data_IF_432300572917
#
_entry.id   IF_432300572917
#
_cell.length_a   1.000
_cell.length_b   1.000
_cell.length_c   1.000
_cell.angle_alpha   90.00
_cell.angle_beta   90.00
_cell.angle_gamma   90.00
#
_symmetry.space_group_name_H-M   'P 1'
#
loop_
_entity.id
_entity.type
_entity.pdbx_description
1 polymer ?
#
# COMPACT_ATOMS: atom_id res chain seq x y z
N UNK A 1 -0.80 21.47 -17.07
CA UNK A 1 -1.02 20.46 -16.61
C UNK A 1 0.51 19.72 -16.98
N UNK A 2 0.96 19.30 -15.03
CA UNK A 2 2.24 18.86 -15.36
C UNK A 2 2.50 17.67 -16.00
N UNK A 3 1.93 16.47 -15.86
CA UNK A 3 1.23 15.28 -16.40
C UNK A 3 2.40 15.29 -17.93
N UNK A 4 0.98 16.31 -18.37
CA UNK A 4 1.38 16.74 -20.35
C UNK A 4 2.88 17.74 -20.34
N UNK A 5 3.22 18.81 -19.28
CA UNK A 5 4.21 19.44 -19.31
C UNK A 5 5.67 18.58 -19.97
N UNK A 6 5.43 17.39 -19.01
CA UNK A 6 6.77 16.38 -19.03
C UNK A 6 6.68 15.30 -19.76
N UNK A 7 5.69 14.70 -20.37
CA UNK A 7 5.14 13.50 -21.07
C UNK A 7 5.48 12.47 -20.40
N UNK A 8 4.82 12.53 -19.14
CA UNK A 8 5.21 11.14 -18.20
C UNK A 8 4.06 10.52 -17.91
N UNK A 9 2.71 10.96 -17.41
CA UNK A 9 1.48 10.53 -17.63
C UNK A 9 0.53 10.68 -18.47
N UNK A 10 0.17 9.79 -19.25
CA UNK A 10 -1.39 9.96 -20.28
C UNK A 10 -2.47 8.89 -19.67
N UNK A 11 -3.29 10.09 -19.63
CA UNK A 11 -5.01 9.83 -19.14
C UNK A 11 -5.86 10.11 -20.40
N UNK A 12 -6.02 10.58 -21.21
CA UNK A 12 -6.29 10.10 -22.50
C UNK A 12 -6.46 8.70 -23.36
N UNK A 13 -4.51 8.34 -23.57
CA UNK A 13 -4.30 6.95 -23.63
C UNK A 13 -4.77 6.07 -23.04
N UNK A 14 -5.05 5.73 -21.57
CA UNK A 14 -5.77 5.10 -20.91
C UNK A 14 -7.42 5.27 -20.74
N UNK A 15 -7.54 5.75 -21.03
CA UNK A 15 -9.09 6.21 -21.44
C UNK A 15 -9.14 5.59 -22.58
N UNK A 16 -8.27 5.54 -23.52
CA UNK A 16 -8.68 4.94 -24.87
C UNK A 16 -8.47 3.16 -24.75
N UNK A 17 -7.62 2.75 -23.83
CA UNK A 17 -7.50 1.41 -23.93
C UNK A 17 -8.21 0.76 -22.87
N UNK A 18 -8.96 1.52 -21.81
CA UNK A 18 -10.03 1.20 -20.84
C UNK A 18 -11.09 1.67 -20.21
N UNK A 19 -10.72 3.31 -19.68
CA UNK A 19 -11.60 4.31 -19.20
C UNK A 19 -10.81 4.68 -18.05
N UNK A 20 -12.08 5.95 -18.14
CA UNK A 20 -11.33 6.91 -17.09
C UNK A 20 -11.01 5.99 -15.55
N UNK A 21 -9.95 6.91 -14.99
CA UNK A 21 -9.40 6.05 -13.88
C UNK A 21 -7.94 4.94 -13.97
N UNK A 22 -7.64 5.18 -15.41
CA UNK A 22 -6.95 4.05 -15.80
C UNK A 22 -5.73 4.88 -16.43
N UNK A 23 -4.61 5.19 -15.92
CA UNK A 23 -3.79 6.30 -16.64
C UNK A 23 -2.76 5.59 -17.08
N UNK A 24 -2.09 6.05 -18.03
CA UNK A 24 -0.55 4.99 -18.56
C UNK A 24 0.17 6.22 -18.10
N UNK A 25 1.41 5.43 -17.31
CA UNK A 25 2.72 6.05 -16.89
C UNK A 25 3.84 5.88 -18.36
N UNK A 26 4.50 7.31 -18.84
CA UNK A 26 5.14 6.53 -20.39
C UNK A 26 6.54 7.33 -19.30
N UNK A 27 7.63 6.87 -20.08
CA UNK A 27 9.18 7.39 -20.06
C UNK A 27 9.49 7.39 -19.01
N UNK A 28 10.03 8.63 -18.45
CA UNK A 28 10.68 9.33 -16.89
C UNK A 28 9.38 8.97 -16.42
N UNK A 29 8.37 8.95 -16.45
CA UNK A 29 6.97 8.61 -14.90
C UNK A 29 7.14 6.75 -15.21
N UNK A 30 7.17 6.49 -15.85
CA UNK A 30 7.00 4.86 -15.92
C UNK A 30 8.88 4.70 -14.87
N UNK A 31 9.90 5.57 -15.42
CA UNK A 31 10.94 5.21 -14.22
C UNK A 31 10.29 5.56 -13.05
N UNK A 32 10.52 6.68 -13.00
CA UNK A 32 10.11 7.01 -11.60
C UNK A 32 9.23 5.92 -10.88
N UNK A 33 7.98 5.67 -11.24
CA UNK A 33 7.42 4.93 -10.66
C UNK A 33 7.85 3.40 -10.15
N UNK A 34 8.77 2.70 -11.04
CA UNK A 34 10.03 1.57 -10.67
C UNK A 34 10.63 1.90 -9.90
N UNK A 35 11.17 2.91 -9.67
CA UNK A 35 12.07 3.36 -8.58
C UNK A 35 11.64 3.18 -7.16
N UNK A 36 10.63 3.86 -7.52
CA UNK A 36 9.62 4.66 -6.15
C UNK A 36 9.21 2.80 -5.27
N UNK A 37 9.03 2.10 -6.26
CA UNK A 37 8.59 0.71 -6.24
C UNK A 37 9.70 -0.20 -5.35
N UNK A 38 11.00 -0.32 -6.19
CA UNK A 38 12.18 -0.67 -5.54
C UNK A 38 12.21 -0.39 -4.21
N UNK A 39 12.43 1.19 -3.98
CA UNK A 39 13.18 1.79 -3.03
C UNK A 39 11.77 1.80 -1.77
N UNK A 40 10.64 1.40 -2.25
CA UNK A 40 9.87 1.01 -0.86
C UNK A 40 9.86 -0.60 -0.24
N UNK A 41 10.31 -1.07 -1.25
CA UNK A 41 10.49 -2.39 -0.64
C UNK A 41 11.62 -2.87 -0.38
N UNK A 42 12.69 -2.31 -0.66
CA UNK A 42 14.27 -2.16 -0.14
C UNK A 42 14.02 -1.54 1.51
N UNK A 43 13.49 -0.59 1.10
CA UNK A 43 12.92 -0.40 3.21
C UNK A 43 12.03 -1.04 4.16
N UNK A 44 12.07 -1.50 3.28
CA UNK A 44 10.71 -2.63 3.97
C UNK A 44 11.81 -3.84 4.27
N UNK A 45 12.13 -4.41 3.65
CA UNK A 45 13.31 -5.14 3.47
C UNK A 45 14.61 -4.97 4.59
N UNK A 46 14.85 -3.75 4.37
CA UNK A 46 16.05 -3.27 6.04
C UNK A 46 15.64 -3.44 6.90
N UNK A 47 14.72 -3.12 6.86
CA UNK A 47 13.93 -3.63 8.59
C UNK A 47 13.07 -4.93 8.48
N UNK A 48 13.79 -5.86 8.12
CA UNK A 48 13.17 -7.58 8.22
C UNK A 48 12.19 -7.93 7.64
N UNK A 49 11.49 -7.47 6.68
CA UNK A 49 10.06 -7.48 6.25
C UNK A 49 10.72 -8.74 4.94
N UNK A 50 10.01 -9.78 4.90
CA UNK A 50 10.20 -10.80 3.88
C UNK A 50 9.33 -10.48 2.31
N UNK A 51 10.18 -10.93 1.38
CA UNK A 51 8.92 -10.07 0.46
C UNK A 51 8.44 -11.37 -0.54
N UNK A 52 7.02 -10.76 -0.54
CA UNK A 52 6.46 -11.89 -1.08
C UNK A 52 5.86 -11.06 -2.60
N UNK A 53 5.69 -11.87 -3.56
CA UNK A 53 4.88 -11.62 -4.80
C UNK A 53 3.63 -12.41 -4.39
N UNK A 54 2.29 -12.05 -4.25
CA UNK A 54 1.04 -12.96 -4.24
C UNK A 54 0.45 -12.93 -5.94
N UNK A 55 -0.68 -13.50 -5.87
CA UNK A 55 -0.71 -13.80 -6.78
C UNK A 55 -2.70 -12.44 -6.88
N UNK A 56 -2.62 -12.47 -8.13
CA UNK A 56 -3.91 -10.34 -8.13
C UNK A 56 -5.41 -10.75 -8.28
N UNK A 57 -5.69 -12.16 -8.09
CA UNK A 57 -7.00 -12.69 -8.12
C UNK A 57 -6.50 -13.79 -7.00
N UNK A 58 -8.14 -13.52 -5.98
CA UNK A 58 -8.52 -14.27 -4.71
C UNK A 58 -9.55 -14.72 -4.80
N UNK A 59 -9.91 -15.88 -4.32
CA UNK A 59 -11.37 -16.40 -4.12
C UNK A 59 -12.20 -15.57 -3.02
N UNK A 60 -13.02 -15.88 -2.97
CA UNK A 60 -14.34 -15.40 -1.93
C UNK A 60 -13.85 -15.68 -0.67
N UNK A 61 -13.62 -17.00 -0.05
CA UNK A 61 -12.98 -17.02 1.47
C UNK A 61 -11.60 -16.17 1.62
N UNK A 62 -11.06 -15.91 1.03
CA UNK A 62 -9.40 -15.16 1.05
C UNK A 62 -10.24 -13.19 0.64
N UNK A 63 -11.12 -12.73 0.27
CA UNK A 63 -11.90 -11.93 0.22
C UNK A 63 -12.36 -11.36 1.91
N UNK A 64 -13.38 -12.71 1.88
CA UNK A 64 -13.96 -12.47 3.35
C UNK A 64 -13.02 -12.68 4.98
N UNK A 65 -12.06 -13.16 4.94
CA UNK A 65 -10.77 -13.76 5.70
C UNK A 65 -10.46 -12.62 6.05
N UNK A 66 -10.16 -11.31 5.22
CA UNK A 66 -9.56 -9.66 5.43
C UNK A 66 -10.77 -8.97 5.89
N UNK A 67 -11.84 -8.97 5.67
CA UNK A 67 -12.93 -8.27 5.61
C UNK A 67 -13.34 -7.46 4.26
N UNK A 68 -12.80 -7.83 3.39
CA UNK A 68 -13.58 -6.84 2.03
C UNK A 68 -14.80 -8.02 1.50
N UNK A 69 -14.82 -8.85 1.77
CA UNK A 69 -16.16 -9.50 1.43
C UNK A 69 -17.15 -9.72 2.93
N UNK A 70 -18.64 -9.71 3.07
CA UNK A 70 -18.83 -9.35 1.50
C UNK A 70 -18.74 -7.96 1.41
N UNK A 71 -18.76 -7.42 0.16
CA UNK A 71 -18.89 -6.26 -0.65
C UNK A 71 -19.53 -5.21 -0.90
N UNK A 72 -20.11 -5.03 0.22
CA UNK A 72 -21.77 -4.07 0.18
C UNK A 72 -21.63 -2.75 -0.24
N UNK A 73 -20.25 -2.09 -0.55
CA UNK A 73 -20.11 -0.63 -1.43
C UNK A 73 -20.16 -0.66 -2.80
N UNK A 74 -20.06 -2.49 -3.72
CA UNK A 74 -19.37 -2.98 -4.86
C UNK A 74 -18.02 -2.18 -5.32
N UNK A 75 -16.89 -2.12 -4.13
CA UNK A 75 -15.36 -1.67 -5.03
C UNK A 75 -14.94 -3.07 -5.57
N UNK A 76 -15.21 -4.45 -5.10
CA UNK A 76 -14.33 -5.14 -6.02
C UNK A 76 -14.50 -5.20 -7.09
N UNK A 77 -13.61 -5.71 -7.90
CA UNK A 77 -14.19 -6.35 -9.17
C UNK A 77 -14.20 -7.76 -9.39
N UNK A 78 -15.15 -8.70 -9.63
CA UNK A 78 -15.64 -9.77 -10.03
C UNK A 78 -15.57 -10.34 -11.18
N UNK A 79 -14.85 -11.75 -11.18
CA UNK A 79 -14.47 -11.87 -12.42
C UNK A 79 -15.56 -13.18 -12.32
N UNK A 80 -16.68 -13.11 -12.51
CA UNK A 80 -17.93 -14.20 -12.57
C UNK A 80 -17.67 -15.40 -12.89
N UNK A 81 -17.28 -15.94 -14.32
CA UNK A 81 -17.27 -17.24 -14.39
C UNK A 81 -16.15 -18.19 -13.96
N UNK A 82 -15.00 -17.27 -12.83
CA UNK A 82 -14.31 -17.97 -12.88
C UNK A 82 -14.35 -17.83 -11.09
N UNK A 83 -15.51 -16.82 -10.38
CA UNK A 83 -15.72 -16.43 -9.00
C UNK A 83 -14.42 -16.19 -8.15
N UNK A 84 -13.47 -15.48 -8.87
CA UNK A 84 -12.53 -14.73 -8.82
C UNK A 84 -12.82 -13.46 -8.48
N UNK A 85 -11.71 -12.51 -7.51
CA UNK A 85 -11.71 -11.18 -7.47
C UNK A 85 -10.49 -10.51 -7.62
N UNK A 86 -10.49 -9.31 -7.98
CA UNK A 86 -8.98 -8.75 -8.22
C UNK A 86 -9.09 -7.70 -6.85
N UNK A 87 -7.50 -8.07 -6.43
CA UNK A 87 -7.21 -7.38 -5.23
C UNK A 87 -7.58 -6.24 -5.41
N UNK A 88 -8.32 -5.45 -4.21
CA UNK A 88 -8.01 -4.10 -4.01
C UNK A 88 -6.74 -3.74 -3.34
N UNK A 89 -6.32 -5.02 -2.75
CA UNK A 89 -4.84 -4.32 -1.83
C UNK A 89 -4.05 -5.71 -2.06
N UNK A 90 -2.52 -5.39 -1.69
CA UNK A 90 -2.42 -6.52 -1.29
C UNK A 90 -2.35 -7.20 -0.05
N UNK A 91 -2.87 -6.72 1.03
CA UNK A 91 -3.13 -7.30 2.70
C UNK A 91 -4.00 -8.64 1.78
N UNK A 92 -5.26 -8.71 1.09
CA UNK A 92 -5.83 -9.92 1.04
C UNK A 92 -5.11 -10.86 0.83
N UNK A 93 -4.12 -11.23 -0.38
CA UNK A 93 -3.44 -11.93 -0.51
C UNK A 93 -2.37 -12.70 0.43
N UNK A 94 -1.56 -11.43 0.65
CA UNK A 94 -0.46 -11.83 1.58
C UNK A 94 -0.83 -12.03 3.29
N UNK A 95 -1.68 -11.76 3.76
CA UNK A 95 -2.46 -11.90 5.18
C UNK A 95 -3.29 -13.37 5.10
N UNK A 96 -3.71 -13.59 3.64
CA UNK A 96 -4.53 -15.33 3.79
C UNK A 96 -3.10 -16.24 3.50
N UNK A 97 -2.37 -16.09 3.21
CA UNK A 97 -0.75 -17.23 3.56
C UNK A 97 -0.83 -18.06 4.79
N UNK A 98 -1.57 -17.45 5.72
CA UNK A 98 -1.65 -18.26 7.13
C UNK A 98 -3.02 -18.70 7.36
N UNK A 99 -3.98 -18.24 6.37
CA UNK A 99 -5.26 -18.73 6.75
C UNK A 99 -4.99 -20.09 7.31
N UNK A 100 -6.31 -20.88 8.46
CA UNK A 100 -6.13 -22.14 8.57
C UNK A 100 -4.97 -22.56 9.29
N UNK A 101 -3.91 -21.68 9.76
CA UNK A 101 -2.34 -22.33 10.58
C UNK A 101 -2.42 -21.70 11.79
N UNK A 102 -2.07 -22.49 13.13
CA UNK A 102 -1.74 -22.62 14.07
C UNK A 102 -0.20 -22.34 13.93
N UNK A 103 0.52 -21.15 14.35
CA UNK A 103 1.37 -20.49 14.69
C UNK A 103 2.25 -20.80 15.46
N UNK A 104 3.72 -21.06 15.88
CA UNK A 104 4.33 -21.23 16.95
C UNK A 104 4.91 -20.14 17.68
N UNK A 105 4.82 -19.74 18.57
CA UNK A 105 5.14 -18.16 19.48
C UNK A 105 6.59 -17.84 19.43
N UNK A 106 6.99 -18.76 19.40
CA UNK A 106 9.04 -18.61 18.59
C UNK A 106 8.92 -18.13 16.95
N UNK A 107 7.29 -18.70 16.01
CA UNK A 107 7.41 -18.00 14.61
C UNK A 107 7.19 -16.65 14.65
N UNK A 108 7.55 -16.15 15.68
CA UNK A 108 6.63 -14.11 15.71
C UNK A 108 7.50 -13.76 15.95
N UNK A 109 7.81 -12.01 15.45
CA UNK A 109 7.00 -11.43 14.77
C UNK A 109 6.90 -11.98 13.10
N UNK A 110 5.58 -12.39 12.67
CA UNK A 110 5.56 -12.26 11.09
C UNK A 110 5.57 -11.17 10.17
N UNK A 111 6.68 -10.64 9.58
CA UNK A 111 6.40 -9.40 9.01
C UNK A 111 6.67 -9.84 7.02
N UNK A 112 5.83 -9.67 6.50
CA UNK A 112 6.01 -9.43 4.89
C UNK A 112 5.73 -8.14 4.24
N UNK A 113 6.29 -8.21 2.87
CA UNK A 113 5.79 -7.27 2.65
C UNK A 113 5.50 -7.47 0.96
N UNK A 114 5.29 -6.74 0.13
CA UNK A 114 4.90 -7.02 -1.22
C UNK A 114 4.06 -5.25 -1.88
N UNK A 115 4.26 -5.60 -3.37
CA UNK A 115 4.19 -4.23 -4.00
C UNK A 115 2.93 -5.54 -5.07
N UNK A 116 2.29 -4.87 -5.20
CA UNK A 116 1.05 -5.28 -6.49
C UNK A 116 0.56 -3.91 -7.14
N UNK A 117 0.14 -4.47 -8.39
CA UNK A 117 -1.15 -3.21 -8.85
C UNK A 117 -2.36 -3.40 -7.84
N UNK A 118 -3.51 -2.69 -7.75
CA UNK A 118 -4.71 -2.68 -6.78
C UNK A 118 -5.91 -2.28 -7.36
N UNK A 119 -6.67 -2.87 -7.05
CA UNK A 119 -7.97 -2.64 -8.34
C UNK A 119 -9.47 -2.39 -7.24
N UNK A 120 -9.79 -0.78 -7.68
CA UNK A 120 -10.95 -0.68 -6.71
C UNK A 120 -12.09 0.26 -7.69
N UNK A 121 -12.97 -0.31 -7.73
CA UNK A 121 -14.11 0.18 -8.30
C UNK A 121 -14.82 1.88 -8.42
N UNK A 122 -14.26 2.48 -7.40
CA UNK A 122 -14.14 3.35 -7.06
C UNK A 122 -16.37 3.90 -7.10
N UNK A 123 -16.67 2.80 -6.58
CA UNK A 123 -18.01 3.27 -7.02
C UNK A 123 -18.36 4.46 -5.92
N UNK A 124 -19.32 5.20 -6.16
CA UNK A 124 -19.58 6.49 -5.67
C UNK A 124 -19.24 7.82 -5.73
N UNK A 125 -17.95 7.57 -6.30
CA UNK A 125 -17.25 8.90 -6.31
C UNK A 125 -17.79 9.60 -7.51
N UNK A 126 -17.76 11.16 -7.61
CA UNK A 126 -17.50 11.55 -8.69
C UNK A 126 -17.34 13.13 -8.50
N UNK A 127 -17.17 14.09 -9.42
CA UNK A 127 -16.82 15.26 -9.60
C UNK A 127 -15.58 15.25 -9.84
N UNK A 128 -14.66 16.29 -8.82
CA UNK A 128 -13.39 17.19 -9.12
C UNK A 128 -12.57 15.90 -7.92
N UNK A 129 -12.78 15.26 -7.20
CA UNK A 129 -12.03 14.45 -6.50
C UNK A 129 -11.29 13.61 -7.15
N UNK A 130 -11.70 12.74 -8.25
CA UNK A 130 -11.77 11.62 -9.26
C UNK A 130 -10.71 12.49 -10.12
N UNK A 131 -10.27 13.58 -10.26
CA UNK A 131 -9.48 14.33 -11.29
C UNK A 131 -7.97 13.87 -11.16
N UNK A 132 -7.29 13.46 -12.30
CA UNK A 132 -5.34 13.46 -11.61
C UNK A 132 -5.41 11.89 -11.17
N UNK A 133 -4.31 11.85 -10.65
CA UNK A 133 -3.82 10.95 -9.56
C UNK A 133 -4.89 10.67 -8.34
N UNK A 134 -5.90 11.60 -7.66
CA UNK A 134 -5.89 11.60 -6.66
C UNK A 134 -6.95 9.89 -6.62
N UNK A 135 -8.23 9.63 -7.38
CA UNK A 135 -9.06 8.30 -6.96
C UNK A 135 -8.18 7.60 -8.59
N UNK A 136 -7.62 6.12 -8.26
CA UNK A 136 -7.81 5.65 -9.79
C UNK A 136 -8.24 4.01 -9.54
N UNK A 137 -9.14 3.50 -10.76
CA UNK A 137 -9.47 2.28 -10.54
C UNK A 137 -7.97 1.13 -10.55
N UNK A 138 -6.83 1.53 -11.00
CA UNK A 138 -5.57 0.63 -11.01
C UNK A 138 -4.84 1.25 -10.31
N UNK A 139 -4.08 0.90 -9.62
CA UNK A 139 -2.73 2.32 -8.91
C UNK A 139 -1.99 0.81 -8.33
N UNK A 140 -0.74 1.23 -7.90
CA UNK A 140 0.05 0.35 -7.33
C UNK A 140 0.29 0.74 -6.22
N UNK A 141 0.98 -0.21 -5.43
CA UNK A 141 0.82 0.05 -4.10
C UNK A 141 1.37 -1.35 -3.23
N UNK A 142 2.91 -0.71 -2.43
CA UNK A 142 3.60 -1.40 -1.45
C UNK A 142 2.94 -1.93 0.04
N UNK A 143 2.76 -3.06 0.37
CA UNK A 143 1.70 -2.88 1.60
C UNK A 143 2.85 -3.48 2.74
N UNK A 144 2.68 -3.22 3.76
CA UNK A 144 3.34 -4.29 4.63
C UNK A 144 2.47 -4.98 5.19
N UNK A 145 2.54 -6.52 6.14
CA UNK A 145 1.76 -7.03 7.13
C UNK A 145 2.33 -7.45 7.71
N UNK A 146 1.56 -7.43 9.09
CA UNK A 146 2.46 -8.22 10.51
C UNK A 146 1.19 -9.06 11.12
N UNK A 147 1.77 -10.19 11.63
CA UNK A 147 1.02 -11.15 12.36
C UNK A 147 1.76 -11.31 13.91
N UNK A 148 1.01 -11.26 14.93
CA UNK A 148 1.80 -11.33 16.30
C UNK A 148 0.81 -11.45 17.30
N UNK A 149 1.42 -11.42 18.62
CA UNK A 149 0.91 -11.99 19.40
C UNK A 149 -0.27 -10.93 20.32
N UNK A 150 -1.36 -11.11 20.75
CA UNK A 150 -2.05 -9.77 20.77
C UNK A 150 -1.58 -8.46 22.43
N UNK A 151 -0.61 -8.79 22.85
CA UNK A 151 0.29 -8.58 23.61
C UNK A 151 1.39 -6.76 23.22
N UNK A 152 1.54 -7.31 22.00
CA UNK A 152 2.82 -6.79 21.66
C UNK A 152 2.13 -5.49 20.42
N UNK A 153 0.90 -6.10 19.78
CA UNK A 153 0.43 -5.19 18.66
C UNK A 153 0.05 -3.78 19.06
N UNK A 154 0.12 -3.70 19.88
CA UNK A 154 -0.11 -2.37 19.85
C UNK A 154 1.59 -1.15 20.03
N UNK A 155 2.69 -1.90 20.43
CA UNK A 155 3.88 -1.35 20.26
C UNK A 155 4.33 -1.87 18.73
N UNK A 156 3.55 -3.60 18.26
CA UNK A 156 3.71 -3.32 16.69
C UNK A 156 3.55 -2.18 15.81
N UNK A 157 2.31 -1.47 16.12
CA UNK A 157 1.84 -0.35 15.89
C UNK A 157 2.40 0.72 15.24
N UNK A 158 2.59 1.18 16.80
CA UNK A 158 3.94 2.40 16.70
C UNK A 158 5.22 2.14 15.45
N UNK A 159 5.64 1.02 16.00
CA UNK A 159 7.11 0.54 15.24
C UNK A 159 6.66 0.46 13.84
N UNK A 160 5.34 0.22 13.10
CA UNK A 160 4.83 0.20 11.70
C UNK A 160 4.51 1.97 11.45
N UNK A 161 3.87 2.85 11.99
CA UNK A 161 3.76 3.94 11.90
C UNK A 161 5.29 4.77 11.73
N UNK A 162 6.41 4.75 12.66
CA UNK A 162 7.43 5.14 12.69
C UNK A 162 8.14 4.57 11.29
N UNK A 163 7.90 3.55 11.34
CA UNK A 163 8.73 3.33 9.87
C UNK A 163 8.15 3.71 8.68
N UNK A 164 6.53 3.94 8.28
CA UNK A 164 6.26 4.62 7.34
C UNK A 164 6.35 5.90 7.33
N UNK A 165 6.46 6.71 8.49
CA UNK A 165 7.51 7.83 8.53
C UNK A 165 8.66 7.66 7.92
N UNK A 166 9.42 6.90 8.58
CA UNK A 166 10.90 7.26 7.96
C UNK A 166 10.76 7.38 6.46
N UNK A 167 10.13 6.25 5.70
CA UNK A 167 10.16 6.61 4.36
C UNK A 167 9.50 8.41 3.56
N UNK A 168 8.36 8.53 4.47
CA UNK A 168 8.61 9.78 3.87
C UNK A 168 9.28 10.81 4.09
N UNK A 169 9.84 10.68 4.97
CA UNK A 169 10.96 11.35 6.22
C UNK A 169 11.72 11.54 4.49
N UNK A 170 12.24 10.34 4.10
CA UNK A 170 13.68 9.92 3.15
C UNK A 170 13.15 10.50 1.92
N UNK A 171 11.81 10.36 1.28
CA UNK A 171 11.44 11.50 0.29
C UNK A 171 11.25 13.33 0.31
N UNK A 172 11.33 13.81 1.85
CA UNK A 172 11.53 15.00 1.93
C UNK A 172 10.21 15.64 1.48
N UNK A 173 9.48 15.03 1.76
CA UNK A 173 7.32 15.78 1.47
C UNK A 173 7.24 15.97 2.82
N UNK A 174 6.35 16.94 3.00
CA UNK A 174 5.92 17.73 4.25
C UNK A 174 4.62 16.61 4.07
N UNK A 175 4.59 15.72 5.72
CA UNK A 175 3.71 14.96 5.74
C UNK A 175 2.52 15.37 6.82
N UNK A 176 1.70 14.54 7.44
CA UNK A 176 1.02 14.86 8.52
C UNK A 176 0.65 13.21 9.38
N UNK A 177 0.50 13.16 9.97
CA UNK A 177 -0.18 11.69 10.77
C UNK A 177 -1.66 12.07 11.38
N UNK A 178 -2.77 11.37 11.40
CA UNK A 178 -3.49 11.30 11.76
C UNK A 178 -3.63 10.34 12.62
N UNK A 179 -4.80 10.10 13.26
CA UNK A 179 -4.90 9.13 14.24
C UNK A 179 -6.81 9.19 13.96
N UNK A 180 -7.38 8.26 13.49
CA UNK A 180 -8.52 8.31 13.23
C UNK A 180 -9.37 8.19 13.94
N UNK A 181 -10.93 8.98 14.11
CA UNK A 181 -11.88 9.21 14.98
C UNK A 181 -13.02 7.86 14.26
N UNK A 182 -13.39 7.79 15.65
CA UNK A 182 -14.33 6.44 15.07
C UNK A 182 -15.60 6.41 14.09
N UNK A 183 -15.81 7.59 13.61
CA UNK A 183 -16.75 8.44 12.45
C UNK A 183 -15.68 7.78 10.80
N UNK A 184 -14.44 7.49 10.96
CA UNK A 184 -13.42 7.74 9.80
C UNK A 184 -13.04 6.43 9.89
N UNK A 185 -13.27 5.39 11.55
CA UNK A 185 -12.27 4.22 11.22
C UNK A 185 -13.16 3.24 10.98
N UNK A 186 -12.85 2.58 9.89
CA UNK A 186 -13.11 1.26 9.65
C UNK A 186 -13.58 0.23 9.99
N UNK A 187 -14.62 -0.47 9.67
CA UNK A 187 -15.30 -1.57 10.51
C UNK A 187 -14.88 -2.59 11.01
N UNK A 188 -13.50 -3.31 10.22
CA UNK A 188 -12.59 -3.94 10.59
C UNK A 188 -11.23 -3.73 11.80
N UNK A 189 -11.28 -2.48 11.60
CA UNK A 189 -9.64 -2.44 12.38
C UNK A 189 -10.45 -1.61 13.77
N UNK A 190 -9.02 -1.68 14.66
CA UNK A 190 -9.41 -1.23 16.02
C UNK A 190 -8.58 0.26 16.51
N UNK A 191 -7.67 0.79 15.72
CA UNK A 191 -6.84 1.52 15.68
C UNK A 191 -6.09 1.62 14.21
N UNK A 192 -6.24 3.30 13.38
CA UNK A 192 -5.66 3.19 12.19
C UNK A 192 -4.96 4.54 12.35
N UNK A 193 -3.78 4.52 11.67
CA UNK A 193 -3.16 5.90 11.61
C UNK A 193 -3.09 6.22 9.94
N UNK A 194 -3.75 7.20 9.73
CA UNK A 194 -3.45 7.85 8.08
C UNK A 194 -2.21 9.13 8.13
N UNK A 195 -1.20 8.50 7.14
CA UNK A 195 -0.28 9.42 6.71
C UNK A 195 -1.10 10.44 5.19
N UNK A 196 -1.28 11.23 5.45
CA UNK A 196 -0.79 12.52 4.26
C UNK A 196 0.19 13.37 4.44
N UNK A 197 -0.09 13.76 2.86
CA UNK A 197 1.28 14.82 2.49
C UNK A 197 0.70 15.72 1.50
N UNK A 198 0.97 16.84 1.54
CA UNK A 198 0.31 17.99 0.82
C UNK A 198 0.89 18.39 -0.72
N UNK A 199 -0.64 18.63 -1.12
CA UNK A 199 -0.74 18.90 -2.67
C UNK A 199 -0.57 20.06 -2.81
N UNK A 200 0.62 20.90 -3.28
CA UNK A 200 0.67 22.11 -3.95
C UNK A 200 -0.23 22.64 -4.90
N UNK A 201 -0.28 21.66 -6.03
CA UNK A 201 -1.36 22.43 -6.77
C UNK A 201 -3.21 22.49 -5.98
N UNK A 202 -3.23 21.37 -5.57
CA UNK A 202 -4.90 21.26 -4.86
C UNK A 202 -4.88 21.98 -3.72
N UNK A 203 -3.72 22.54 -3.15
CA UNK A 203 -3.45 23.30 -1.48
C UNK A 203 -4.15 22.43 -0.79
N UNK A 204 -4.22 20.98 -0.63
CA UNK A 204 -4.79 20.08 0.59
C UNK A 204 -3.91 18.84 1.11
N UNK A 205 -4.22 18.53 2.04
CA UNK A 205 -3.48 17.06 2.26
C UNK A 205 -4.28 16.05 1.52
N UNK A 206 -3.70 14.60 1.16
CA UNK A 206 -4.01 13.71 0.69
C UNK A 206 -3.33 12.56 1.71
N UNK A 207 -4.03 11.71 1.37
CA UNK A 207 -4.38 10.30 1.98
C UNK A 207 -3.24 9.63 1.26
N UNK A 208 -1.97 8.82 1.86
CA UNK A 208 -0.97 8.12 1.08
C UNK A 208 -0.56 6.94 1.22
N UNK A 209 -1.30 6.96 2.96
CA UNK A 209 -1.00 5.37 4.16
C UNK A 209 -2.01 5.27 4.79
N UNK A 210 -2.18 3.97 5.18
CA UNK A 210 -3.18 3.72 5.80
C UNK A 210 -2.33 2.55 6.70
N UNK A 211 -2.35 2.52 8.18
CA UNK A 211 -1.40 1.86 9.21
C UNK A 211 -2.41 1.32 10.14
N UNK A 212 -2.65 0.41 10.54
CA UNK A 212 -4.21 -0.30 10.92
C UNK A 212 -3.78 -1.57 12.32
N UNK A 213 -4.06 -1.85 12.90
CA UNK A 213 -4.22 -2.89 13.90
C UNK A 213 -5.83 -3.11 13.81
N UNK A 214 -5.40 -4.40 13.29
CA UNK A 214 -7.61 -5.44 13.29
C UNK A 214 -7.31 -6.01 14.59
N UNK A 215 -6.59 -6.11 15.72
CA UNK A 215 -6.91 -7.03 16.71
C UNK A 215 -7.00 -8.57 15.80
N UNK A 216 -8.23 -9.54 16.59
CA UNK A 216 -8.08 -10.61 16.29
C UNK A 216 -9.35 -10.59 15.16
N UNK A 217 -10.05 -9.46 14.43
CA UNK A 217 -11.22 -9.42 13.90
C UNK A 217 -10.20 -10.25 12.42
N UNK A 218 -9.23 -10.16 11.48
CA UNK A 218 -9.00 -11.04 10.72
C UNK A 218 -8.41 -12.07 10.87
N UNK A 219 -7.71 -12.34 12.30
CA UNK A 219 -7.32 -13.87 12.24
C UNK A 219 -8.43 -14.61 13.05
N UNK A 220 -9.24 -14.17 13.77
CA UNK A 220 -10.84 -14.86 13.65
C UNK A 220 -11.34 -15.65 12.34
N UNK A 221 -11.23 -15.14 11.35
CA UNK A 221 -12.01 -15.27 10.33
C UNK A 221 -11.23 -15.94 9.37
N UNK A 222 -9.86 -15.91 9.53
CA UNK A 222 -8.65 -16.75 8.75
C UNK A 222 -8.85 -17.61 9.19
N UNK A 223 -9.07 -17.89 11.00
CA UNK A 223 -8.83 -19.06 11.97
C UNK A 223 -7.12 -19.31 12.29
N UNK A 224 -6.28 -18.27 12.40
CA UNK A 224 -4.85 -18.50 12.52
C UNK A 224 -4.74 -18.01 13.42
N UNK A 225 -4.14 -19.30 15.05
CA UNK A 225 -3.79 -18.79 16.08
C UNK A 225 -2.73 -19.23 16.26
N UNK A 226 -2.15 -18.54 17.46
CA UNK A 226 -0.41 -19.02 18.60
C UNK A 226 -1.14 -20.40 19.00
N UNK A 227 0.33 -20.82 19.29
CA UNK A 227 0.15 -21.99 20.27
C UNK A 227 1.18 -21.74 21.16
N UNK A 228 0.83 -21.10 22.46
CA UNK A 228 2.03 -20.80 23.11
C UNK A 228 3.09 -22.00 23.72
N UNK A 229 2.37 -23.37 23.64
CA UNK A 229 3.37 -24.38 24.07
C UNK A 229 3.22 -25.18 25.24
N UNK A 230 1.74 -24.52 26.15
CA UNK A 230 0.95 -24.84 27.13
C UNK A 230 -0.22 -25.32 26.89
N UNK A 231 -0.20 -25.88 25.65
CA UNK A 231 -1.63 -26.30 25.36
C UNK A 231 -3.05 -25.53 25.31
N UNK A 232 -2.49 -24.03 25.20
CA UNK A 232 -3.37 -22.65 25.26
C UNK A 232 -2.85 -22.27 23.78
N UNK A 233 -4.14 -22.31 23.10
CA UNK A 233 -4.06 -21.31 21.70
C UNK A 233 -4.73 -20.50 21.46
N UNK A 234 -4.58 -19.21 21.54
CA UNK A 234 -5.18 -17.71 21.05
C UNK A 234 -5.44 -17.34 19.29
N UNK A 235 -6.02 -16.91 19.58
CA UNK A 235 -6.25 -15.71 18.30
C UNK A 235 -4.69 -14.81 17.93
N UNK A 236 -4.28 -14.70 16.70
CA UNK A 236 -3.25 -14.04 16.33
C UNK A 236 -3.91 -12.39 16.25
N UNK A 237 -3.15 -11.23 16.27
CA UNK A 237 -3.23 -10.27 16.03
C UNK A 237 -2.65 -9.80 14.77
N UNK A 238 -3.61 -9.17 13.66
CA UNK A 238 -3.05 -8.98 12.14
C UNK A 238 -3.38 -7.19 11.96
N UNK A 239 -1.84 -6.42 11.52
CA UNK A 239 -1.51 -5.47 11.38
C UNK A 239 -1.17 -5.28 9.78
N UNK A 240 -1.55 -4.53 9.00
CA UNK A 240 -0.94 -3.95 7.78
C UNK A 240 -1.07 -2.26 7.48
N UNK A 241 -0.12 -1.78 6.77
CA UNK A 241 0.29 -0.83 6.26
C UNK A 241 0.74 -0.68 4.86
N UNK A 242 -0.13 0.48 3.91
CA UNK A 242 0.92 0.87 2.85
C UNK A 242 2.25 1.53 3.20
N UNK A 243 2.88 1.47 2.58
CA UNK A 243 4.53 1.34 2.71
C UNK A 243 5.42 2.04 1.47
N UNK A 244 4.72 2.68 0.43
CA UNK A 244 3.40 3.66 0.06
C UNK A 244 2.44 3.44 -1.15
N UNK A 245 1.28 4.10 -1.04
CA UNK A 245 0.30 3.91 -2.43
C UNK A 245 1.37 5.19 -3.25
N UNK A 246 1.35 4.34 -4.53
CA UNK A 246 2.35 5.66 -5.34
C UNK A 246 1.47 6.38 -5.73
N UNK A 247 0.21 6.77 -6.66
CA UNK A 247 -0.37 7.75 -7.23
C UNK A 247 0.12 8.82 -6.84
N UNK A 248 -0.24 9.45 -5.53
CA UNK A 248 -0.41 10.25 -4.88
C UNK A 248 1.15 10.83 -4.21
N UNK A 249 2.05 10.28 -4.03
CA UNK A 249 3.23 10.35 -3.87
C UNK A 249 4.03 10.64 -5.17
N UNK A 250 3.45 9.98 -6.43
CA UNK A 250 4.09 10.55 -7.70
C UNK A 250 3.40 11.75 -7.77
N UNK A 251 2.51 12.12 -7.60
CA UNK A 251 1.53 13.69 -8.29
C UNK A 251 2.58 14.99 -7.16
N UNK A 252 2.76 14.18 -5.69
CA UNK A 252 3.21 14.92 -4.83
C UNK A 252 4.71 15.69 -4.67
N UNK A 253 5.46 14.47 -5.04
CA UNK A 253 6.93 14.51 -5.60
C UNK A 253 7.06 15.76 -6.50
N UNK A 254 6.07 15.31 -7.82
CA UNK A 254 5.93 16.22 -8.93
C UNK A 254 5.95 17.58 -8.74
N UNK A 255 5.32 17.68 -8.22
CA UNK A 255 4.29 19.01 -7.35
C UNK A 255 5.73 19.85 -6.59
N UNK A 256 6.06 19.15 -5.90
CA UNK A 256 6.69 19.75 -4.35
C UNK A 256 8.37 19.78 -5.17
N UNK A 257 8.84 19.43 -6.23
CA UNK A 257 10.03 19.30 -6.63
C UNK A 257 10.60 20.18 -7.56
N UNK A 258 8.88 21.34 -8.37
CA UNK A 258 9.47 22.16 -9.20
C UNK A 258 10.60 23.11 -9.21
N UNK A 259 11.29 22.92 -10.06
CA UNK A 259 11.92 24.37 -10.72
C UNK A 259 11.68 25.15 -11.47
N UNK A 260 12.65 26.19 -11.93
CA UNK A 260 12.59 26.90 -13.61
C UNK A 260 13.31 26.27 -14.62
N UNK A 261 14.13 25.36 -13.96
CA UNK A 261 14.36 24.01 -15.33
C UNK A 261 13.43 23.49 -15.39
N UNK A 262 13.01 22.99 -14.87
CA UNK A 262 12.18 21.51 -14.89
C UNK A 262 11.58 21.22 -13.38
N UNK A 263 11.38 19.73 -13.22
CA UNK A 263 11.51 19.28 -12.16
C UNK A 263 12.61 17.87 -11.73
N UNK A 264 13.18 18.63 -10.65
CA UNK A 264 15.05 18.07 -10.06
C UNK A 264 14.65 16.95 -10.05
N UNK A 265 13.54 16.07 -9.87
CA UNK A 265 13.51 14.23 -9.84
C UNK A 265 14.15 13.82 -11.30
N UNK A 266 14.13 15.03 -12.64
CA UNK A 266 14.41 14.42 -13.58
C UNK A 266 15.96 14.44 -14.00
N UNK A 267 16.67 15.42 -13.19
CA UNK A 267 17.90 15.97 -13.31
C UNK A 267 18.85 15.51 -12.20
N UNK A 268 18.22 15.09 -11.57
CA UNK A 268 19.05 14.69 -10.34
C UNK A 268 19.60 13.14 -10.60
N UNK A 269 20.72 12.40 -10.06
CA UNK A 269 20.97 10.68 -10.47
C UNK A 269 20.14 10.49 -9.27
N UNK A 270 19.72 9.17 -9.65
CA UNK A 270 18.83 8.13 -8.45
C UNK A 270 19.32 8.67 -7.51
N UNK A 271 18.65 8.15 -6.32
CA UNK A 271 18.94 7.98 -4.83
C UNK A 271 20.02 7.45 -4.42
N UNK A 272 20.24 5.79 -5.60
CA UNK A 272 21.18 4.98 -5.54
C UNK A 272 22.43 6.08 -6.11
N UNK A 273 22.29 6.43 -7.18
CA UNK A 273 23.35 6.81 -7.90
C UNK A 273 24.31 7.85 -6.50
N UNK A 274 23.50 8.76 -6.37
CA UNK A 274 24.10 9.33 -4.68
C UNK A 274 24.73 8.96 -4.19
N UNK A 275 24.63 7.63 -3.77
CA UNK A 275 25.06 7.03 -2.52
C UNK A 275 26.47 6.10 -3.03
N UNK A 276 26.61 6.19 -3.97
CA UNK A 276 27.92 5.12 -4.66
C UNK A 276 27.49 3.40 -4.79
N UNK A 277 26.69 3.09 -4.04
CA UNK A 277 26.25 1.64 -3.76
C UNK A 277 26.13 1.01 -4.98
N UNK A 278 27.60 0.62 -5.66
CA UNK A 278 27.97 -0.69 -6.65
C UNK A 278 27.17 -1.72 -6.39
N UNK A 279 26.62 -2.18 -7.31
CA UNK A 279 25.67 -3.03 -7.16
C UNK A 279 26.49 -3.99 -6.92
N UNK A 280 26.94 -5.68 -6.48
CA UNK A 280 28.00 -6.59 -7.03
C UNK A 280 27.45 -7.18 -8.04
N UNK A 281 28.48 -7.23 -8.68
CA UNK A 281 28.58 -7.97 -10.14
C UNK A 281 28.11 -9.53 -10.36
N UNK A 282 27.45 -10.08 -9.53
CA UNK A 282 26.65 -11.06 -8.98
C UNK A 282 25.22 -11.45 -9.38
N UNK A 283 24.37 -10.15 -9.83
CA UNK A 283 23.26 -10.19 -10.16
C UNK A 283 22.78 -9.90 -11.31
N UNK A 284 23.02 -11.49 -11.88
CA UNK A 284 22.42 -11.88 -13.15
C UNK A 284 22.22 -12.82 -13.34
#
# INVERSE_FOLDING_TARGET
>A
DLSSKYDIIDFDLGNKITGAGFPVYKNKGAKLQRSLINFFLDKNISKGYNEIQPPLLVNEDSGFGTGQLPDKEGQMYHVQNDNLYLIPTAEVPITNIYRNSILKIDDLPIKLTGYTPCFRREAGSYGSDVRGLNRLHQFDKVEIVRIECPTKSYQVLDEMVEHVKSILSDLELPFRILRLCGGDLGFTSALTYDFEVYSKAQKKWLEVSSVSNFESYQSNRLKVRIDYGDKTKKLAHTLNGSALALPRIVAALIENNQTDKGCLLYTSPSPRDQRGSRMPSSAW
#
